data_IF_636805403637
#
_entry.id   IF_636805403637
#
_cell.length_a   1.000
_cell.length_b   1.000
_cell.length_c   1.000
_cell.angle_alpha   90.00
_cell.angle_beta   90.00
_cell.angle_gamma   90.00
#
_symmetry.space_group_name_H-M   'P 1'
#
loop_
_entity.id
_entity.type
_entity.pdbx_description
1 polymer ?
#
# COMPACT_ATOMS: atom_id res chain seq x y z
N UNK A 1 -8.86 3.42 16.26
CA UNK A 1 -9.27 3.54 15.34
C UNK A 1 -8.36 5.15 14.69
N UNK A 2 -7.57 4.85 13.74
CA UNK A 2 -6.70 5.86 13.66
C UNK A 2 -7.36 7.03 13.18
N UNK A 3 -6.93 8.32 13.81
CA UNK A 3 -7.50 9.77 13.17
C UNK A 3 -6.38 9.66 12.39
N UNK A 4 -7.01 9.83 10.53
CA UNK A 4 -6.60 10.65 9.53
C UNK A 4 -7.46 11.37 9.24
N UNK A 5 -7.05 12.54 8.70
CA UNK A 5 -7.61 13.73 8.06
C UNK A 5 -7.45 13.59 6.59
N UNK A 6 -8.61 13.09 6.03
CA UNK A 6 -8.82 12.41 4.51
C UNK A 6 -8.28 13.70 3.44
N UNK A 7 -8.92 15.16 4.05
CA UNK A 7 -8.32 15.72 3.19
C UNK A 7 -6.98 16.07 2.91
N UNK A 8 -5.97 15.58 4.31
CA UNK A 8 -4.39 16.28 3.69
C UNK A 8 -3.89 14.75 4.07
N UNK A 9 -4.47 13.54 3.26
CA UNK A 9 -3.90 12.09 2.82
C UNK A 9 -3.60 12.31 1.31
N UNK A 10 -2.10 12.06 1.16
CA UNK A 10 -1.94 11.41 -0.02
C UNK A 10 -2.39 9.65 -0.36
N UNK A 11 -3.33 9.29 -0.51
CA UNK A 11 -3.48 7.99 -1.01
C UNK A 11 -2.59 6.99 -2.11
N UNK A 12 -1.81 6.26 -1.94
CA UNK A 12 -1.37 5.56 -2.50
C UNK A 12 -1.36 4.25 -2.55
N UNK A 13 -1.58 4.11 -4.03
CA UNK A 13 -2.31 2.65 -4.68
C UNK A 13 -0.92 1.80 -5.05
N UNK A 14 -0.55 0.53 -4.63
CA UNK A 14 0.41 0.15 -5.10
C UNK A 14 -0.52 -0.76 -6.20
N UNK A 15 0.06 -1.77 -7.01
CA UNK A 15 -0.25 -3.02 -7.77
C UNK A 15 0.72 -3.74 -8.08
N UNK A 16 1.56 -4.27 -7.05
CA UNK A 16 2.66 -5.08 -6.78
C UNK A 16 2.88 -6.49 -7.57
N UNK A 17 3.92 -6.85 -9.04
CA UNK A 17 4.45 -7.57 -9.29
C UNK A 17 5.64 -8.28 -8.81
N UNK A 18 6.42 -9.18 -9.68
CA UNK A 18 7.80 -9.59 -9.10
C UNK A 18 8.86 -8.78 -9.67
N UNK A 19 8.84 -7.98 -10.70
CA UNK A 19 9.52 -7.26 -11.21
C UNK A 19 9.31 -5.53 -11.20
N UNK A 20 7.95 -5.33 -10.65
CA UNK A 20 7.69 -3.90 -10.89
C UNK A 20 6.73 -3.35 -10.31
N UNK A 21 6.18 -2.66 -10.02
CA UNK A 21 4.96 -1.95 -8.79
C UNK A 21 4.42 -1.04 -9.95
N UNK A 22 3.36 -0.83 -9.95
CA UNK A 22 2.84 0.12 -10.38
C UNK A 22 1.84 1.11 -9.30
N UNK A 23 2.16 2.17 -9.62
CA UNK A 23 2.12 2.94 -8.58
C UNK A 23 0.78 4.70 -8.98
N UNK A 24 -0.59 4.74 -8.14
CA UNK A 24 -1.30 5.65 -8.40
C UNK A 24 -1.14 6.35 -6.97
N UNK A 25 -0.68 7.24 -7.09
CA UNK A 25 -1.53 8.85 -5.85
C UNK A 25 -2.24 9.32 -6.03
N UNK A 26 -3.09 9.69 -5.32
CA UNK A 26 -4.23 10.40 -5.46
C UNK A 26 -4.67 11.41 -3.88
N UNK A 27 -5.27 12.56 -4.55
CA UNK A 27 -5.67 13.40 -2.83
C UNK A 27 -7.11 12.76 -2.78
N UNK A 28 -7.75 13.53 -1.36
CA UNK A 28 -9.19 12.94 -1.36
C UNK A 28 -10.15 13.27 -2.63
N UNK A 29 -9.87 13.78 -3.72
CA UNK A 29 -10.79 14.45 -4.60
C UNK A 29 -10.66 14.04 -6.22
N UNK A 30 -9.80 12.71 -5.61
CA UNK A 30 -8.59 11.38 -7.01
C UNK A 30 -8.58 12.62 -7.90
N UNK A 31 -7.26 13.62 -7.85
CA UNK A 31 -6.77 14.59 -8.52
C UNK A 31 -5.10 13.48 -8.35
N UNK A 32 -5.18 12.57 -9.21
CA UNK A 32 -3.68 12.02 -9.63
C UNK A 32 -2.28 12.96 -9.89
N UNK A 33 -1.13 12.43 -8.94
CA UNK A 33 -0.32 13.01 -8.58
C UNK A 33 0.96 12.02 -8.91
N UNK A 34 0.78 11.15 -9.11
CA UNK A 34 1.57 9.63 -9.87
C UNK A 34 0.70 8.38 -10.19
N UNK A 35 1.60 8.06 -11.44
CA UNK A 35 0.72 7.31 -12.02
C UNK A 35 1.72 6.94 -12.97
N UNK A 36 2.40 6.02 -12.40
CA UNK A 36 3.68 5.54 -13.26
C UNK A 36 4.53 3.86 -12.68
N UNK A 37 5.47 3.37 -13.01
CA UNK A 37 5.76 1.98 -12.56
C UNK A 37 7.14 2.29 -12.20
N UNK A 38 7.72 1.44 -11.28
CA UNK A 38 8.87 1.68 -10.61
C UNK A 38 9.26 -0.08 -10.39
N UNK A 39 10.42 -0.30 -10.70
CA UNK A 39 10.93 -1.67 -10.22
C UNK A 39 11.17 -2.12 -8.92
N UNK A 40 10.61 -3.54 -8.97
CA UNK A 40 10.29 -4.06 -7.36
C UNK A 40 11.97 -4.25 -6.50
N UNK A 41 12.61 -3.65 -6.46
CA UNK A 41 13.77 -3.93 -6.18
C UNK A 41 14.62 -2.77 -5.40
N UNK A 42 15.19 -2.14 -4.64
CA UNK A 42 15.76 -1.19 -3.66
C UNK A 42 15.94 0.33 -4.50
N UNK A 43 16.55 0.02 -5.77
CA UNK A 43 16.58 1.27 -6.39
C UNK A 43 15.29 1.88 -7.01
N UNK A 44 14.43 1.18 -7.21
CA UNK A 44 12.79 1.63 -7.51
C UNK A 44 11.90 1.90 -6.43
N UNK A 45 11.90 1.27 -4.89
CA UNK A 45 11.73 1.64 -4.03
C UNK A 45 11.90 2.84 -3.65
N UNK A 46 13.31 3.44 -4.23
CA UNK A 46 13.99 4.87 -3.63
C UNK A 46 13.39 5.92 -4.77
N UNK A 47 13.13 5.49 -5.91
CA UNK A 47 12.83 6.22 -7.13
C UNK A 47 11.08 6.64 -6.17
N UNK A 48 10.66 5.58 -6.25
CA UNK A 48 8.87 5.76 -6.10
C UNK A 48 9.25 6.70 -4.37
N UNK A 49 10.11 6.61 -3.71
CA UNK A 49 9.92 7.55 -1.96
C UNK A 49 10.00 9.23 -2.67
N UNK A 50 11.33 9.40 -3.55
CA UNK A 50 11.54 10.31 -4.09
C UNK A 50 10.45 10.91 -4.66
N UNK A 51 9.94 10.64 -5.66
CA UNK A 51 8.32 10.88 -6.58
C UNK A 51 7.60 11.14 -5.42
N UNK A 52 7.23 10.47 -4.17
CA UNK A 52 6.47 10.89 -3.19
C UNK A 52 6.62 11.96 -2.74
N UNK A 53 8.35 12.46 -2.52
CA UNK A 53 8.40 13.25 -1.67
C UNK A 53 8.59 15.20 -2.66
N UNK A 54 8.87 14.37 -4.23
CA UNK A 54 8.25 15.54 -4.70
C UNK A 54 6.97 16.24 -4.44
N UNK A 55 6.43 15.27 -5.03
CA UNK A 55 4.66 15.36 -4.78
C UNK A 55 4.12 16.46 -3.70
N UNK A 56 4.78 15.77 -2.35
CA UNK A 56 4.37 16.48 -1.36
C UNK A 56 5.22 17.92 -1.05
N UNK A 57 6.29 18.20 -1.76
CA UNK A 57 6.88 19.85 -2.26
C UNK A 57 5.61 20.65 -2.52
N UNK A 58 5.25 19.99 -3.35
CA UNK A 58 4.27 20.73 -4.45
C UNK A 58 2.98 20.76 -3.47
N UNK A 59 2.64 20.24 -2.80
CA UNK A 59 1.24 20.01 -2.24
C UNK A 59 1.55 20.13 -0.60
N UNK A 60 1.40 21.49 0.10
CA UNK A 60 2.01 20.80 1.77
C UNK A 60 0.99 21.28 2.59
N UNK A 61 -0.47 21.09 1.88
CA UNK A 61 -1.46 21.04 2.61
C UNK A 61 -1.78 19.63 2.81
N UNK A 62 -1.21 18.73 2.07
CA UNK A 62 -1.09 17.06 2.82
C UNK A 62 0.05 16.72 3.66
N UNK A 63 0.08 15.97 4.31
CA UNK A 63 0.45 15.94 5.91
C UNK A 63 0.49 14.84 6.35
N UNK A 64 0.00 13.41 5.53
CA UNK A 64 -0.19 12.31 5.76
C UNK A 64 0.09 11.32 4.49
N UNK A 65 0.54 10.45 4.68
CA UNK A 65 0.48 9.11 3.51
C UNK A 65 -0.23 7.85 4.00
N UNK A 66 -1.20 7.23 3.01
CA UNK A 66 -1.80 6.02 3.34
C UNK A 66 -1.19 5.42 2.04
N UNK A 67 -0.32 4.32 1.65
CA UNK A 67 -0.21 3.73 1.25
C UNK A 67 -0.66 2.22 1.45
N UNK A 68 -1.45 1.63 0.38
CA UNK A 68 -2.46 0.37 0.25
C UNK A 68 -1.78 -0.04 -0.41
N UNK A 69 -1.68 -1.49 -0.69
CA UNK A 69 -1.03 -2.69 -1.76
C UNK A 69 -1.70 -4.05 -1.09
N UNK A 70 -1.48 -4.65 -2.22
CA UNK A 70 -2.04 -6.01 -2.22
C UNK A 70 -1.40 -6.99 -1.78
N UNK A 71 -1.56 -8.03 -0.81
CA UNK A 71 -0.38 -9.41 -0.71
C UNK A 71 -0.52 -10.08 -1.24
N UNK A 72 0.59 -9.56 -2.60
CA UNK A 72 1.03 -10.64 -3.83
C UNK A 72 2.17 -11.79 -3.29
N UNK A 73 2.21 -12.63 -2.69
CA UNK A 73 2.75 -13.13 -1.89
C UNK A 73 4.02 -12.32 -1.25
N UNK A 74 5.60 -13.22 -1.75
CA UNK A 74 7.05 -12.28 -0.82
C UNK A 74 7.16 -10.93 -1.85
N UNK A 75 6.57 -10.67 -2.39
CA UNK A 75 6.81 -9.57 -3.47
C UNK A 75 6.76 -8.28 -2.96
N UNK A 76 5.16 -8.38 -2.23
CA UNK A 76 4.67 -6.95 -1.41
C UNK A 76 5.39 -6.57 0.06
N UNK A 77 6.44 -7.59 0.45
CA UNK A 77 7.10 -7.36 1.55
C UNK A 77 8.17 -6.32 1.46
N UNK A 78 8.83 -6.42 0.52
CA UNK A 78 10.22 -5.49 -0.14
C UNK A 78 9.35 -3.99 0.09
N UNK A 79 8.61 -4.03 -0.57
CA UNK A 79 8.20 -1.83 -0.67
C UNK A 79 7.25 -1.83 0.34
N UNK A 80 6.71 -2.88 1.15
CA UNK A 80 5.64 -2.31 2.19
C UNK A 80 6.80 -1.88 3.68
N UNK A 81 8.16 -2.89 3.11
CA UNK A 81 8.66 -2.57 4.89
C UNK A 81 9.69 -1.08 3.97
N UNK A 82 10.07 -0.87 2.99
CA UNK A 82 10.93 -0.12 2.53
C UNK A 82 10.01 2.18 3.01
N UNK A 83 8.72 1.60 2.45
CA UNK A 83 7.79 2.96 2.58
C UNK A 83 7.52 2.70 4.34
N UNK A 84 7.30 2.01 5.25
CA UNK A 84 7.12 1.87 6.60
C UNK A 84 8.30 1.98 7.18
N UNK A 85 9.96 2.32 6.75
CA UNK A 85 10.75 2.77 7.50
C UNK A 85 11.60 3.47 6.63
N UNK A 86 11.23 4.19 5.40
CA UNK A 86 12.04 5.42 4.89
C UNK A 86 11.92 6.62 6.04
N UNK A 87 13.11 6.92 6.20
CA UNK A 87 13.24 8.15 7.30
C UNK A 87 13.22 9.53 6.81
N UNK A 88 12.69 9.43 5.26
CA UNK A 88 12.49 10.80 4.58
C UNK A 88 10.78 11.01 4.93
N UNK A 89 9.63 9.68 4.44
CA UNK A 89 8.92 9.85 4.66
C UNK A 89 8.14 9.66 5.99
N UNK A 90 9.19 9.45 7.52
CA UNK A 90 8.39 9.78 8.82
C UNK A 90 7.69 10.98 9.03
N UNK A 91 8.27 11.65 8.56
CA UNK A 91 7.56 13.07 9.14
C UNK A 91 6.20 13.44 8.51
N UNK A 92 5.55 12.30 7.22
CA UNK A 92 4.65 13.07 6.97
C UNK A 92 3.52 11.46 7.03
N UNK A 93 3.82 10.37 8.53
CA UNK A 93 3.06 9.38 9.30
C UNK A 93 2.70 8.43 8.52
N UNK A 94 3.92 7.66 7.35
CA UNK A 94 3.36 7.08 6.79
C UNK A 94 2.44 5.83 7.15
N UNK A 95 1.35 5.42 6.74
CA UNK A 95 0.25 4.06 7.07
C UNK A 95 0.13 3.26 5.67
N UNK A 96 0.76 1.90 6.09
CA UNK A 96 1.53 1.14 5.14
C UNK A 96 0.27 0.03 5.72
N UNK A 97 -0.41 -0.04 4.52
CA UNK A 97 -1.54 -1.59 4.10
C UNK A 97 -1.38 -2.76 3.79
N UNK A 98 -1.15 -3.86 3.59
CA UNK A 98 -1.31 -5.21 3.02
C UNK A 98 -2.46 -5.53 2.70
N UNK A 99 -3.51 -5.36 1.84
CA UNK A 99 -4.81 -5.62 1.51
C UNK A 99 -5.17 -7.33 1.32
N UNK A 100 -6.08 -7.72 1.28
CA UNK A 100 -6.22 -9.23 0.86
C UNK A 100 -7.11 -8.69 -0.52
N UNK A 101 -6.17 -9.52 -1.78
CA UNK A 101 -6.51 -9.32 -3.29
C UNK A 101 -8.48 -9.38 -3.53
N UNK A 102 -8.91 -10.05 -2.33
CA UNK A 102 -9.85 -10.73 -2.56
C UNK A 102 -10.81 -9.35 -2.04
N UNK A 103 -10.65 -8.33 -1.11
CA UNK A 103 -11.47 -6.81 -1.15
C UNK A 103 -11.20 -5.84 -2.03
N UNK A 104 -10.03 -5.14 -2.71
CA UNK A 104 -9.67 -4.71 -3.86
C UNK A 104 -10.05 -5.40 -5.20
N UNK A 105 -10.65 -6.64 -5.21
CA UNK A 105 -11.41 -6.90 -6.61
C UNK A 105 -12.78 -7.17 -6.85
N UNK A 106 -13.41 -7.00 -5.40
CA UNK A 106 -14.73 -7.31 -5.07
C UNK A 106 -14.87 -5.46 -5.03
N UNK A 107 -14.32 -4.35 -4.73
CA UNK A 107 -14.56 -3.05 -4.81
C UNK A 107 -14.26 -2.52 -6.28
N UNK A 108 -13.45 -3.09 -7.04
CA UNK A 108 -13.85 -3.14 -8.39
C UNK A 108 -14.57 -3.28 -9.48
N UNK A 109 -15.55 -4.24 -8.87
CA UNK A 109 -16.84 -4.50 -9.13
C UNK A 109 -17.65 -3.66 -9.33
N UNK A 110 -17.79 -2.54 -8.22
CA UNK A 110 -18.29 -1.39 -8.30
C UNK A 110 -18.19 0.00 -9.50
N UNK A 111 -17.47 -0.38 -10.06
CA UNK A 111 -16.95 0.44 -11.33
C UNK A 111 -17.37 -0.38 -12.32
N UNK A 112 -18.43 0.68 -13.00
CA UNK A 112 -18.80 -0.23 -14.20
C UNK A 112 -17.99 0.02 -15.38
N UNK A 113 -17.89 -0.87 -16.28
CA UNK A 113 -16.49 -0.57 -17.23
C UNK A 113 -15.08 -0.63 -17.44
N UNK A 114 -14.65 -1.03 -16.46
CA UNK A 114 -12.68 -0.52 -16.40
C UNK A 114 -12.39 -1.94 -16.44
N UNK A 115 -11.80 -2.21 -17.39
CA UNK A 115 -10.83 -3.06 -17.75
C UNK A 115 -9.89 -3.71 -17.28
N UNK A 116 -8.85 -4.97 -17.48
CA UNK A 116 -7.72 -5.11 -16.51
C UNK A 116 -6.54 -4.33 -16.62
N UNK A 117 -5.87 -3.67 -15.88
CA UNK A 117 -4.26 -2.86 -16.54
C UNK A 117 -3.80 -2.73 -15.31
N UNK A 118 -2.51 -2.75 -14.95
CA UNK A 118 -2.04 -2.36 -13.64
C UNK A 118 -2.16 -0.96 -13.25
N UNK A 119 -1.95 -0.12 -14.54
CA UNK A 119 -2.72 1.83 -14.16
C UNK A 119 -4.10 1.56 -13.62
N UNK A 120 -5.20 1.14 -13.99
CA UNK A 120 -6.44 0.84 -12.74
C UNK A 120 -6.80 -0.09 -11.94
N UNK A 121 -5.49 -1.29 -11.41
CA UNK A 121 -5.49 -1.93 -10.58
C UNK A 121 -5.26 -1.19 -9.37
N UNK A 122 -3.53 -0.07 -9.86
CA UNK A 122 -3.29 0.49 -8.73
C UNK A 122 -4.10 1.67 -8.55
N UNK A 123 -5.13 2.22 -8.97
CA UNK A 123 -6.17 3.13 -9.02
C UNK A 123 -6.99 2.56 -7.86
N UNK A 124 -7.79 1.70 -7.89
CA UNK A 124 -8.61 1.14 -7.77
C UNK A 124 -7.88 0.96 -6.04
N UNK A 125 -6.69 0.26 -5.89
CA UNK A 125 -6.23 0.12 -4.88
C UNK A 125 -6.30 1.63 -4.12
N UNK A 126 -5.43 2.31 -4.61
CA UNK A 126 -5.51 3.49 -3.50
C UNK A 126 -7.18 4.19 -3.49
N UNK A 127 -8.42 4.34 -4.02
CA UNK A 127 -9.58 4.67 -3.94
C UNK A 127 -10.20 3.58 -3.06
N UNK A 128 -10.12 2.59 -2.87
CA UNK A 128 -10.41 1.58 -1.88
C UNK A 128 -9.67 2.51 -0.17
N UNK A 129 -8.24 2.82 -0.40
CA UNK A 129 -7.94 3.43 0.80
C UNK A 129 -8.58 4.72 1.29
N UNK A 130 -8.79 5.54 0.24
CA UNK A 130 -9.33 6.58 0.16
C UNK A 130 -10.87 7.21 0.40
N UNK A 131 -11.75 5.66 -0.11
CA UNK A 131 -13.08 5.42 0.27
C UNK A 131 -13.18 5.05 2.39
N UNK A 132 -12.02 4.34 2.93
CA UNK A 132 -11.77 3.86 4.22
C UNK A 132 -12.17 2.99 4.11
N UNK A 133 -12.34 2.06 3.45
CA UNK A 133 -12.11 0.69 3.72
C UNK A 133 -11.52 0.16 4.47
N UNK A 134 -10.39 0.53 4.33
CA UNK A 134 -9.64 -0.49 5.11
C UNK A 134 -10.04 -0.63 6.67
N UNK A 135 -9.93 -1.92 6.52
CA UNK A 135 -10.14 -2.54 8.14
C UNK A 135 -9.35 -3.29 9.04
N UNK A 136 -7.93 -3.57 8.04
CA UNK A 136 -6.39 -4.09 8.35
C UNK A 136 -5.71 -3.43 9.25
N UNK A 137 -4.78 -3.69 9.97
CA UNK A 137 -4.01 -3.25 10.52
C UNK A 137 -2.74 -2.33 9.78
N UNK A 138 -2.05 -1.63 10.30
CA UNK A 138 -0.87 -0.84 9.48
C UNK A 138 0.67 -1.65 9.63
N UNK A 139 0.99 -1.99 8.74
CA UNK A 139 1.88 -2.78 8.03
C UNK A 139 2.86 -2.56 9.43
N UNK A 140 3.21 -3.68 10.40
CA UNK A 140 4.02 -3.51 11.44
C UNK A 140 6.00 -4.22 11.53
N UNK A 141 6.51 -4.37 10.22
CA UNK A 141 7.60 -4.74 9.57
C UNK A 141 7.91 -6.59 9.29
N UNK A 142 8.96 -6.71 8.86
CA UNK A 142 9.33 -8.23 8.72
C UNK A 142 9.24 -9.05 9.34
N UNK A 143 9.91 -8.75 11.14
CA UNK A 143 9.59 -9.24 12.17
C UNK A 143 8.37 -9.56 13.05
N UNK A 144 7.43 -8.87 13.06
CA UNK A 144 6.16 -8.88 13.05
C UNK A 144 5.38 -9.71 12.22
N UNK A 145 5.80 -9.72 10.88
CA UNK A 145 5.41 -11.08 10.38
C UNK A 145 6.02 -12.42 10.34
N UNK A 146 7.15 -12.34 10.56
CA UNK A 146 8.30 -13.52 10.85
C UNK A 146 7.49 -14.41 12.56
N UNK A 147 7.30 -13.83 13.38
CA UNK A 147 6.23 -13.75 14.31
C UNK A 147 5.32 -14.87 14.14
N UNK A 148 4.04 -13.88 13.44
CA UNK A 148 2.86 -14.58 13.14
C UNK A 148 2.71 -15.64 12.09
N UNK A 149 3.84 -15.71 11.10
CA UNK A 149 4.17 -17.39 10.83
C UNK A 149 4.73 -18.24 11.99
N UNK A 150 5.64 -17.94 12.76
CA UNK A 150 6.18 -18.77 13.33
C UNK A 150 4.54 -19.46 14.39
N UNK A 151 3.52 -18.33 14.51
CA UNK A 151 2.73 -18.95 15.70
C UNK A 151 1.62 -19.84 15.12
N UNK A 152 1.08 -18.97 13.91
CA UNK A 152 0.66 -20.12 12.79
C UNK A 152 0.76 -21.77 12.69
N UNK A 153 2.39 -22.08 12.39
CA UNK A 153 3.38 -22.98 12.43
C UNK A 153 2.99 -23.83 13.60
N UNK A 154 3.20 -23.02 14.72
CA UNK A 154 3.23 -23.99 16.16
C UNK A 154 1.78 -24.56 16.12
N UNK A 155 0.64 -23.60 16.04
CA UNK A 155 -0.95 -23.77 16.15
C UNK A 155 -1.10 -25.36 15.02
N UNK A 156 -0.44 -25.07 14.14
CA UNK A 156 -0.94 -26.05 12.85
C UNK A 156 0.40 -27.47 13.67
N UNK A 157 1.34 -27.17 13.87
CA UNK A 157 1.87 -28.74 14.98
C UNK A 157 1.41 -29.28 15.70
N UNK A 158 0.30 -28.15 16.30
CA UNK A 158 -0.20 -29.17 17.75
C UNK A 158 -1.28 -29.37 17.26
N UNK A 159 -2.00 -29.08 16.03
CA UNK A 159 -2.93 -29.60 16.30
C UNK A 159 -2.88 -31.10 15.08
N UNK A 160 -2.01 -31.56 14.55
CA UNK A 160 -1.15 -32.93 13.76
C UNK A 160 -1.27 -33.61 15.09
N UNK A 161 -0.90 -33.06 16.06
CA UNK A 161 -0.45 -34.38 17.30
C UNK A 161 -1.87 -34.58 17.98
N UNK A 162 -3.12 -33.96 17.96
CA UNK A 162 -3.81 -34.87 18.41
C UNK A 162 -4.72 -35.54 17.21
#
# INVERSE_FOLDING_TARGET
>A
MLKINPLSTLYVGIDVSSKSNYVCALDFYKNKYINSSFANNQPGAEELALKILECLKEHPDITTIVAALESTSVYSIHIANYLSSCEELMRFKPYVFVLNPKCTANYKKSYIGLGKSDPIDAFVIADYARAGNIETEPWRGSQFLALKRLTRHRLHLSLIHI
#
